data_IF_165456509877
#
_entry.id   IF_165456509877
#
_cell.length_a   1.000
_cell.length_b   1.000
_cell.length_c   1.000
_cell.angle_alpha   90.00
_cell.angle_beta   90.00
_cell.angle_gamma   90.00
#
_symmetry.space_group_name_H-M   'P 1'
#
loop_
_entity.id
_entity.type
_entity.pdbx_description
1 polymer ?
#
# COMPACT_ATOMS: atom_id res chain seq x y z
N UNK A 1 16.03 -6.33 19.46
CA UNK A 1 16.33 -6.47 18.36
C UNK A 1 15.56 -5.94 16.84
N UNK A 2 15.95 -6.10 15.65
CA UNK A 2 15.29 -5.53 14.66
C UNK A 2 13.84 -6.26 14.30
N UNK A 3 13.93 -7.98 14.76
CA UNK A 3 12.45 -8.66 14.91
C UNK A 3 11.56 -7.72 15.50
N UNK A 4 11.64 -7.32 16.52
CA UNK A 4 10.87 -6.73 17.62
C UNK A 4 10.03 -5.44 16.99
N UNK A 5 11.14 -4.38 16.60
CA UNK A 5 11.02 -3.01 15.93
C UNK A 5 9.72 -3.71 14.14
N UNK A 6 10.11 -4.63 13.62
CA UNK A 6 9.46 -4.73 12.69
C UNK A 6 8.46 -5.45 12.96
N UNK A 7 7.46 -6.14 14.12
CA UNK A 7 6.51 -6.36 14.80
C UNK A 7 5.77 -5.57 15.03
N UNK A 8 6.33 -3.76 15.83
CA UNK A 8 5.67 -3.11 16.20
C UNK A 8 5.66 -2.38 15.21
N UNK A 9 6.12 -2.32 14.13
CA UNK A 9 5.84 -1.60 12.96
C UNK A 9 4.81 -1.91 12.45
N UNK A 10 4.69 -3.32 12.07
CA UNK A 10 3.63 -4.03 11.39
C UNK A 10 2.24 -4.06 11.92
N UNK A 11 2.12 -3.97 13.06
CA UNK A 11 1.05 -4.01 13.94
C UNK A 11 0.51 -2.64 13.83
N UNK A 12 1.07 -1.46 13.71
CA UNK A 12 0.85 0.19 13.87
C UNK A 12 0.28 0.43 12.76
N UNK A 13 0.82 -0.34 11.25
CA UNK A 13 0.55 -0.17 10.51
C UNK A 13 -1.33 -0.25 9.91
N UNK A 14 -1.26 -1.92 10.34
CA UNK A 14 -2.14 -2.77 10.14
C UNK A 14 -3.46 -1.52 11.24
N UNK A 15 -2.88 -1.53 12.22
CA UNK A 15 -4.35 -0.71 12.82
C UNK A 15 -4.78 0.43 12.55
N UNK A 16 -3.50 1.46 11.77
CA UNK A 16 -4.45 2.55 11.01
C UNK A 16 -4.76 1.91 9.52
N UNK A 17 -4.76 1.05 8.98
CA UNK A 17 -5.27 0.79 7.76
C UNK A 17 -6.69 0.23 8.20
N UNK A 18 -6.78 -0.41 9.02
CA UNK A 18 -7.70 -1.23 9.56
C UNK A 18 -9.08 0.70 9.87
N UNK A 19 -8.09 1.24 10.84
CA UNK A 19 -8.88 1.90 11.04
C UNK A 19 -9.63 3.06 9.79
N UNK A 20 -8.88 3.31 8.75
CA UNK A 20 -8.83 4.09 7.37
C UNK A 20 -9.76 3.19 6.18
N UNK A 21 -9.87 2.10 6.22
CA UNK A 21 -10.85 0.73 6.29
C UNK A 21 -12.12 1.02 6.59
N UNK A 22 -12.54 0.87 7.66
CA UNK A 22 -13.75 1.13 8.28
C UNK A 22 -14.12 3.29 7.75
N UNK A 23 -13.63 4.18 7.92
CA UNK A 23 -13.92 4.96 7.48
C UNK A 23 -14.13 5.13 5.94
N UNK A 24 -13.55 4.73 5.38
CA UNK A 24 -13.85 4.78 3.89
C UNK A 24 -15.37 3.94 3.81
N UNK A 25 -15.58 2.63 4.32
CA UNK A 25 -16.87 1.98 3.86
C UNK A 25 -18.20 2.90 4.53
N UNK A 26 -17.84 3.80 5.52
CA UNK A 26 -18.60 4.57 6.32
C UNK A 26 -18.98 5.94 5.00
N UNK A 27 -18.20 6.42 4.85
CA UNK A 27 -18.30 7.58 3.65
C UNK A 27 -18.64 7.21 2.43
N UNK A 28 -17.94 6.14 2.14
CA UNK A 28 -18.65 5.74 0.86
C UNK A 28 -19.55 4.80 0.54
N UNK A 29 -19.79 4.11 1.22
CA UNK A 29 -21.02 3.01 1.53
C UNK A 29 -20.74 2.38 0.67
N UNK A 30 -19.39 1.96 0.19
CA UNK A 30 -18.64 0.34 -0.10
C UNK A 30 -18.53 -0.45 1.01
N UNK A 31 -19.68 -0.97 0.70
CA UNK A 31 -19.84 -2.00 1.57
C UNK A 31 -19.90 -3.16 0.62
N UNK A 32 -18.39 -4.54 1.17
CA UNK A 32 -18.57 -5.31 -0.30
C UNK A 32 -17.27 -5.46 -0.49
N UNK A 33 -16.42 -4.23 0.03
CA UNK A 33 -14.50 -4.75 -0.27
C UNK A 33 -14.16 -5.66 0.26
N UNK A 34 -13.26 -7.03 -0.54
CA UNK A 34 -13.11 -7.77 -0.33
C UNK A 34 -11.52 -8.13 0.13
N UNK A 35 -10.56 -7.47 -0.74
CA UNK A 35 -9.54 -6.94 -0.61
C UNK A 35 -8.88 -5.22 -0.95
N UNK A 36 -8.29 -5.60 0.41
CA UNK A 36 -7.28 -4.06 0.06
C UNK A 36 -6.06 -4.34 0.35
N UNK A 37 -5.69 -3.54 -0.59
CA UNK A 37 -4.12 -3.24 -0.42
C UNK A 37 -3.72 -2.16 -0.44
N UNK A 38 -2.60 -1.86 1.15
CA UNK A 38 -2.23 -0.49 0.58
C UNK A 38 -0.23 -0.95 1.11
N UNK A 39 -0.34 0.55 0.52
CA UNK A 39 1.43 0.48 -0.18
C UNK A 39 2.26 1.48 0.41
N UNK A 40 3.45 1.61 1.04
CA UNK A 40 4.11 2.33 1.81
C UNK A 40 5.53 2.06 1.31
N UNK A 41 6.44 2.80 1.23
CA UNK A 41 7.60 3.48 1.03
C UNK A 41 8.71 3.79 2.44
N UNK A 42 9.97 2.56 2.56
CA UNK A 42 10.81 3.03 3.51
C UNK A 42 11.80 3.29 3.15
N UNK A 43 12.81 4.26 3.61
CA UNK A 43 14.45 4.47 3.49
C UNK A 43 14.97 3.79 4.39
N UNK A 44 16.10 2.65 3.69
CA UNK A 44 16.73 2.14 4.89
C UNK A 44 17.98 2.50 4.81
N UNK A 45 18.90 2.71 5.95
CA UNK A 45 19.74 3.60 5.87
C UNK A 45 20.62 4.59 4.90
N UNK A 46 19.39 5.33 4.63
CA UNK A 46 19.46 6.85 3.38
C UNK A 46 19.77 6.61 2.30
N UNK A 47 20.23 5.31 1.41
CA UNK A 47 20.21 4.49 0.17
C UNK A 47 19.46 3.67 -0.56
N UNK A 48 18.53 2.75 0.57
CA UNK A 48 17.90 1.70 0.48
C UNK A 48 16.72 2.24 0.19
N UNK A 49 15.82 2.05 -0.55
CA UNK A 49 14.27 2.15 -0.38
C UNK A 49 13.68 0.94 -0.38
N UNK A 50 12.77 0.38 0.50
CA UNK A 50 11.75 -0.95 -0.16
C UNK A 50 9.79 -0.18 0.10
N UNK A 51 9.72 -1.20 -0.59
CA UNK A 51 8.08 -0.50 -0.91
C UNK A 51 7.37 -2.10 0.24
N UNK A 52 6.43 -1.50 0.58
CA UNK A 52 5.45 -3.00 1.74
C UNK A 52 4.30 -2.85 0.80
N UNK A 53 3.75 -4.03 0.59
CA UNK A 53 2.39 -4.22 0.62
C UNK A 53 1.83 -5.04 1.37
N UNK A 54 0.51 -4.32 2.17
CA UNK A 54 0.20 -4.86 3.10
C UNK A 54 -1.41 -5.52 2.51
N UNK A 55 -2.00 -6.38 2.59
CA UNK A 55 -3.33 -7.18 2.52
C UNK A 55 -4.25 -7.30 3.50
N UNK A 56 -5.14 -6.98 3.19
CA UNK A 56 -6.52 -6.80 4.25
C UNK A 56 -7.53 -7.86 3.27
N UNK A 57 -8.01 -8.87 3.50
CA UNK A 57 -9.35 -9.31 3.25
C UNK A 57 -10.42 -9.37 3.90
N UNK A 58 -11.58 -8.99 3.69
CA UNK A 58 -12.85 -9.07 4.61
C UNK A 58 -12.19 -8.21 6.18
N UNK A 59 -11.89 -6.76 5.65
CA UNK A 59 -11.13 -6.62 7.00
C UNK A 59 -10.43 -6.87 8.24
N UNK A 60 -9.77 -8.00 7.52
CA UNK A 60 -8.65 -8.85 8.42
C UNK A 60 -7.61 -8.83 7.79
N UNK A 61 -6.04 -8.62 8.12
CA UNK A 61 -5.05 -8.79 7.83
C UNK A 61 -4.52 -9.96 7.22
N UNK A 62 -4.25 -10.40 5.67
CA UNK A 62 -4.33 -11.71 5.57
C UNK A 62 -2.34 -11.76 4.95
N UNK A 63 -1.66 -11.93 5.90
CA UNK A 63 -0.28 -11.69 6.42
C UNK A 63 0.42 -12.42 4.95
N UNK A 64 0.04 -13.68 4.96
CA UNK A 64 0.55 -14.56 3.91
C UNK A 64 0.73 -13.97 2.15
N UNK A 65 -0.11 -12.62 2.26
CA UNK A 65 -0.11 -11.85 0.30
C UNK A 65 0.90 -10.83 0.89
N UNK A 66 1.11 -10.53 2.37
CA UNK A 66 2.30 -9.11 2.07
C UNK A 66 3.23 -9.43 1.50
N UNK A 67 3.80 -8.31 0.81
CA UNK A 67 5.43 -8.65 0.28
C UNK A 67 5.83 -7.39 0.07
N UNK A 68 7.48 -7.28 0.37
CA UNK A 68 8.32 -6.41 0.26
C UNK A 68 9.01 -5.88 -0.84
N UNK A 69 9.21 -4.93 -1.79
CA UNK A 69 9.77 -4.82 -3.01
C UNK A 69 11.38 -3.62 -3.10
N UNK A 70 12.25 -4.63 -2.95
CA UNK A 70 13.78 -3.87 -2.69
C UNK A 70 13.54 -3.28 -4.18
N UNK A 71 13.29 -1.99 -4.32
CA UNK A 71 13.18 -0.84 -4.84
C UNK A 71 14.90 -0.76 -6.14
N UNK A 72 14.49 -1.22 -7.22
CA UNK A 72 15.98 -1.72 -8.18
C UNK A 72 16.09 -0.29 -9.45
N UNK A 73 14.97 0.09 -9.85
CA UNK A 73 14.94 1.41 -11.07
C UNK A 73 14.96 2.58 -10.37
N UNK A 74 15.00 2.80 -9.09
CA UNK A 74 15.05 4.27 -8.71
C UNK A 74 16.69 4.26 -7.90
N UNK A 75 17.49 5.40 -8.21
CA UNK A 75 18.76 5.70 -8.06
C UNK A 75 18.26 6.80 -6.91
N UNK A 76 19.15 6.23 -5.20
CA UNK A 76 18.63 7.55 -4.12
C UNK A 76 17.56 7.67 -3.56
N UNK A 77 17.07 8.06 -2.91
CA UNK A 77 15.43 8.42 -2.03
C UNK A 77 14.64 9.23 -2.89
N UNK A 78 13.98 8.92 -3.90
CA UNK A 78 12.47 9.20 -4.23
C UNK A 78 11.17 8.71 -4.36
N UNK A 79 10.12 9.00 -3.13
CA UNK A 79 9.38 8.02 -2.45
C UNK A 79 8.27 8.05 -3.55
N UNK A 80 8.54 8.99 -4.69
CA UNK A 80 7.16 8.93 -5.86
C UNK A 80 7.80 8.12 -6.06
N UNK A 81 8.99 8.14 -7.01
CA UNK A 81 9.41 7.26 -8.17
C UNK A 81 9.48 5.88 -7.77
N UNK A 82 9.99 5.56 -6.85
CA UNK A 82 9.81 4.38 -5.60
C UNK A 82 8.37 3.61 -5.63
N UNK A 83 7.58 4.60 -5.49
CA UNK A 83 5.78 3.95 -5.10
C UNK A 83 5.44 3.48 -6.68
N UNK A 84 5.46 4.39 -7.94
CA UNK A 84 5.77 4.08 -8.93
C UNK A 84 6.26 2.70 -9.74
N UNK A 85 7.71 2.22 -9.29
CA UNK A 85 7.98 1.34 -9.28
C UNK A 85 7.51 0.01 -8.53
N UNK A 86 6.92 0.25 -7.19
CA UNK A 86 6.40 -0.83 -6.77
C UNK A 86 5.09 -1.22 -7.21
N UNK A 87 4.15 -0.06 -7.79
CA UNK A 87 2.80 -0.16 -8.22
C UNK A 87 2.76 -0.94 -9.53
N UNK A 88 3.81 -0.64 -10.55
CA UNK A 88 4.21 -1.20 -11.66
C UNK A 88 4.54 -2.89 -12.19
N UNK A 89 5.30 -2.76 -10.94
CA UNK A 89 6.00 -4.20 -10.64
C UNK A 89 4.91 -5.38 -10.52
N UNK A 90 4.19 -5.10 -9.21
CA UNK A 90 2.82 -5.59 -8.74
C UNK A 90 1.90 -5.55 -9.47
N UNK A 91 1.20 -4.79 -10.31
CA UNK A 91 0.16 -5.05 -11.37
C UNK A 91 0.73 -5.39 -12.64
N UNK A 92 1.86 -5.40 -13.06
CA UNK A 92 2.67 -6.05 -14.66
C UNK A 92 2.81 -7.33 -13.93
N UNK A 93 3.01 -8.09 -13.28
CA UNK A 93 3.76 -9.12 -12.31
C UNK A 93 5.21 -9.33 -12.82
N UNK A 94 5.74 -8.75 -12.75
CA UNK A 94 7.07 -8.75 -13.58
C UNK A 94 8.41 -9.32 -11.95
N UNK A 95 7.66 -9.64 -10.89
CA UNK A 95 8.25 -10.13 -9.62
C UNK A 95 7.20 -11.40 -10.07
N UNK A 96 7.45 -12.81 -10.54
CA UNK A 96 6.89 -14.20 -10.55
C UNK A 96 6.74 -14.11 -9.00
N UNK A 97 5.35 -14.36 -8.69
CA UNK A 97 4.89 -14.66 -6.99
C UNK A 97 4.12 -16.02 -7.44
N UNK A 98 4.94 -16.77 -6.55
CA UNK A 98 5.47 -18.23 -5.83
C UNK A 98 3.73 -18.51 -5.66
N UNK A 99 3.33 -17.54 -4.79
CA UNK A 99 2.38 -17.88 -4.19
C UNK A 99 0.82 -17.07 -4.32
N UNK A 100 1.15 -16.64 -5.41
CA UNK A 100 0.06 -16.11 -6.56
C UNK A 100 -0.76 -15.15 -5.33
N UNK A 101 -0.32 -14.16 -4.87
CA UNK A 101 -0.83 -12.76 -4.21
C UNK A 101 -1.05 -12.14 -5.26
N UNK A 102 -0.80 -11.58 -6.11
CA UNK A 102 -0.75 -10.94 -7.37
C UNK A 102 -1.56 -11.44 -8.21
N UNK A 103 -2.08 -12.63 -8.37
CA UNK A 103 -2.91 -12.49 -9.32
C UNK A 103 -4.73 -12.66 -8.61
N UNK A 104 -4.80 -12.19 -7.44
CA UNK A 104 -5.87 -11.55 -7.22
C UNK A 104 -5.84 -9.88 -7.14
N UNK A 105 -6.92 -9.37 -7.82
CA UNK A 105 -6.38 -7.74 -7.86
C UNK A 105 -7.58 -7.09 -6.77
N UNK A 106 -6.88 -6.25 -6.12
CA UNK A 106 -7.62 -5.20 -5.17
C UNK A 106 -8.96 -4.75 -5.18
N UNK A 107 -9.67 -4.48 -4.58
CA UNK A 107 -10.97 -3.89 -4.93
C UNK A 107 -11.07 -2.74 -4.28
N UNK A 108 -9.38 -1.79 -3.59
CA UNK A 108 -9.56 -0.92 -3.18
C UNK A 108 -7.90 -0.51 -2.91
N UNK A 109 -7.11 -0.08 -3.32
CA UNK A 109 -5.74 0.78 -2.93
C UNK A 109 -5.62 1.70 -1.94
N UNK A 110 -5.03 1.74 -0.77
CA UNK A 110 -4.53 2.74 -0.16
C UNK A 110 -2.99 2.83 -0.39
N UNK A 111 -3.14 4.24 0.01
CA UNK A 111 -1.81 4.93 -0.27
C UNK A 111 -1.46 5.83 1.32
N UNK A 112 -0.26 5.27 1.91
CA UNK A 112 0.49 5.75 2.94
C UNK A 112 0.85 7.11 2.69
N UNK A 113 0.20 8.12 2.54
CA UNK A 113 1.05 9.94 2.21
C UNK A 113 -0.13 10.62 2.01
N UNK A 114 -0.16 11.51 1.18
CA UNK A 114 -0.74 12.77 0.66
C UNK A 114 -1.25 12.57 -0.77
N UNK A 115 -1.95 13.27 -1.41
CA UNK A 115 -2.42 13.42 -2.45
C UNK A 115 -1.39 12.84 -3.38
N UNK A 116 -0.16 13.46 -3.70
CA UNK A 116 0.96 12.80 -4.54
C UNK A 116 1.12 11.72 -4.68
N UNK A 117 1.28 10.69 -4.01
CA UNK A 117 1.28 9.44 -3.90
C UNK A 117 -0.10 8.62 -3.96
N UNK A 118 -1.68 9.33 -3.98
CA UNK A 118 -2.78 8.79 -4.83
C UNK A 118 -2.20 9.09 -6.13
N UNK A 119 -1.76 10.15 -6.87
CA UNK A 119 -1.37 10.70 -8.03
C UNK A 119 -0.89 10.00 -8.57
N UNK A 120 0.51 9.17 -8.32
CA UNK A 120 1.00 8.19 -8.43
C UNK A 120 0.45 6.98 -8.75
N UNK A 121 0.07 6.41 -7.93
CA UNK A 121 -0.66 5.59 -8.06
C UNK A 121 -1.97 5.50 -9.76
N UNK A 122 -3.23 6.96 -9.56
CA UNK A 122 -3.67 6.91 -10.26
C UNK A 122 -3.44 7.10 -11.72
N UNK A 123 -1.78 7.30 -12.20
CA UNK A 123 -0.98 7.65 -12.94
C UNK A 123 -0.50 6.05 -13.77
N UNK A 124 -0.06 5.02 -12.57
CA UNK A 124 0.15 3.51 -13.09
C UNK A 124 -0.91 2.90 -13.37
N UNK A 125 -2.13 2.69 -12.48
CA UNK A 125 -3.02 2.59 -12.83
C UNK A 125 -3.56 2.55 -14.19
N UNK A 126 -3.83 4.06 -14.62
CA UNK A 126 -3.78 4.88 -15.94
C UNK A 126 -3.27 3.93 -17.44
N UNK A 127 -1.87 3.68 -17.06
CA UNK A 127 -1.14 3.40 -17.79
C UNK A 127 -1.43 2.35 -18.18
N UNK A 128 -1.93 1.42 -17.43
CA UNK A 128 -1.95 -0.09 -17.71
C UNK A 128 -3.21 -0.48 -17.90
N UNK A 129 -4.21 0.28 -18.29
CA UNK A 129 -5.78 -0.09 -18.34
C UNK A 129 -6.38 -0.45 -17.44
N UNK A 130 -6.18 0.02 -15.78
CA UNK A 130 -6.94 -0.95 -14.05
C UNK A 130 -7.88 0.23 -13.72
N UNK A 131 -8.53 0.03 -13.28
CA UNK A 131 -9.83 0.72 -13.08
C UNK A 131 -9.91 0.25 -11.12
N UNK A 132 -9.07 0.68 -10.41
CA UNK A 132 -9.41 0.38 -8.87
C UNK A 132 -9.13 1.55 -8.48
N UNK A 133 -10.28 1.74 -7.52
CA UNK A 133 -10.63 2.99 -6.48
C UNK A 133 -9.40 3.09 -5.57
N UNK A 134 -8.41 4.28 -5.16
CA UNK A 134 -7.17 4.81 -4.87
C UNK A 134 -7.76 5.41 -4.13
N UNK A 135 -7.47 5.96 -2.60
CA UNK A 135 -7.24 6.60 -1.40
C UNK A 135 -6.25 6.98 -0.66
N UNK A 136 -5.81 8.31 -0.29
CA UNK A 136 -5.10 8.48 0.57
C UNK A 136 -5.14 8.55 2.31
N UNK A 137 -4.44 7.61 2.76
CA UNK A 137 -4.24 7.71 4.56
C UNK A 137 -3.62 9.10 4.92
N UNK A 138 -4.75 10.05 5.47
CA UNK A 138 -3.85 11.47 6.26
C UNK A 138 -3.95 11.50 7.39
N UNK A 139 -2.83 11.75 7.87
CA UNK A 139 -2.89 11.54 9.60
C UNK A 139 -3.30 13.17 10.20
N UNK A 140 -4.31 13.11 10.98
CA UNK A 140 -4.56 14.46 11.97
C UNK A 140 -3.90 14.86 12.76
N UNK A 141 -3.54 16.07 12.73
CA UNK A 141 -2.52 16.29 14.37
C UNK A 141 -2.54 15.66 15.55
N UNK A 142 -3.30 14.79 15.74
CA UNK A 142 -3.34 13.52 16.71
C UNK A 142 -2.85 12.18 16.50
N UNK A 143 -2.03 12.14 15.30
CA UNK A 143 -2.02 11.25 14.32
C UNK A 143 -2.91 10.66 14.40
N UNK A 144 -4.38 10.84 13.84
CA UNK A 144 -4.78 9.61 13.68
C UNK A 144 -5.51 9.76 11.76
N UNK A 145 -5.23 8.45 11.57
CA UNK A 145 -5.73 8.53 10.26
C UNK A 145 -7.16 8.56 9.53
N UNK A 146 -7.25 9.74 8.65
CA UNK A 146 -8.40 10.63 8.20
C UNK A 146 -8.42 9.76 7.02
N UNK A 147 -9.78 9.45 6.56
CA UNK A 147 -10.25 8.36 5.18
C UNK A 147 -10.00 9.83 4.18
N UNK A 148 -9.39 9.88 3.20
CA UNK A 148 -9.59 10.63 2.26
C UNK A 148 -9.78 12.26 2.69
#
# INVERSE_FOLDING_TARGET
MVLDKDRERIKREEGRTIGAVHEVEEWLGLSGIRRMEAYDISNISGFESVGSMVVYEKGKPKRSDYRKFKIKWVQGPNDYASMEEVLTRRFTHEGKDEFDSFSVMPDLILMDGGRGQVNIALKVLGNLGIEIPVCGMVKDDNHRTRGL
#
